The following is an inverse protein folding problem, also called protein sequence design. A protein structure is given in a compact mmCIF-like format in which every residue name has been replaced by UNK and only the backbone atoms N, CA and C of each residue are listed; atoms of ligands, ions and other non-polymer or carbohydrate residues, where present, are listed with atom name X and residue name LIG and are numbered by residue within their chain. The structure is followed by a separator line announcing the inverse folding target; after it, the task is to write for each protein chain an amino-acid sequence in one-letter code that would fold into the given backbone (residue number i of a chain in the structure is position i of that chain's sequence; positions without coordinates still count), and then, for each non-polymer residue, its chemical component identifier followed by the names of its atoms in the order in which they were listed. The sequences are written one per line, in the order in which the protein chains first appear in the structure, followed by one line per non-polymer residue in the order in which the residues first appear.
data_IF_358585764060
#
_entry.id   IF_358585764060
#
_cell.length_a   1.000
_cell.length_b   1.000
_cell.length_c   1.000
_cell.angle_alpha   90.00
_cell.angle_beta   90.00
_cell.angle_gamma   90.00
#
_symmetry.space_group_name_H-M   'P 1'
#
loop_
_entity.id
_entity.type
_entity.pdbx_description
1 polymer ?
#
# COMPACT_ATOMS: atom_id res chain seq x y z
N UNK A 1 24.83 66.20 33.77
CA UNK A 1 25.72 65.10 33.57
C UNK A 1 26.18 64.47 32.58
N UNK A 2 27.77 64.01 32.80
CA UNK A 2 28.10 63.78 30.96
C UNK A 2 28.02 62.12 31.38
N UNK A 3 27.72 61.23 30.29
CA UNK A 3 27.59 60.00 30.21
C UNK A 3 29.28 59.18 29.32
N UNK A 4 29.71 58.51 29.74
CA UNK A 4 31.12 57.68 28.91
C UNK A 4 31.19 56.71 29.10
N UNK A 5 30.97 55.93 28.01
CA UNK A 5 31.42 54.76 27.76
C UNK A 5 32.88 54.24 27.87
N UNK A 6 33.47 53.62 28.28
CA UNK A 6 34.74 52.83 28.85
C UNK A 6 34.83 51.33 28.30
N UNK A 7 35.36 51.23 27.08
CA UNK A 7 35.64 49.35 27.13
C UNK A 7 36.81 48.95 28.23
N UNK A 8 36.61 47.72 28.48
CA UNK A 8 37.53 47.31 29.59
C UNK A 8 39.08 46.57 28.80
N UNK A 9 38.67 45.69 27.77
CA UNK A 9 39.88 45.52 26.10
C UNK A 9 39.03 46.31 25.21
N UNK A 10 39.73 45.91 24.21
CA UNK A 10 39.77 46.66 22.98
C UNK A 10 38.82 45.27 22.09
N UNK A 11 38.75 44.09 22.45
CA UNK A 11 38.39 42.48 21.80
C UNK A 11 37.59 41.84 22.59
N UNK A 12 36.66 41.18 22.35
CA UNK A 12 36.01 40.37 22.82
C UNK A 12 36.46 38.90 23.07
N UNK A 13 36.41 38.15 24.05
CA UNK A 13 36.66 36.99 24.23
C UNK A 13 37.23 35.66 22.75
N UNK A 14 36.37 35.81 21.81
CA UNK A 14 36.69 35.31 20.70
C UNK A 14 37.37 36.29 19.53
N UNK A 15 38.02 37.55 20.29
CA UNK A 15 39.03 37.91 19.12
C UNK A 15 38.02 39.17 17.92
N UNK A 16 36.87 39.61 18.18
CA UNK A 16 36.10 40.73 17.95
C UNK A 16 36.39 41.76 18.58
N UNK A 17 36.75 43.29 17.25
CA UNK A 17 37.15 44.35 17.22
C UNK A 17 35.89 45.10 18.14
N UNK A 18 36.44 45.94 19.03
CA UNK A 18 35.39 46.44 19.90
C UNK A 18 35.95 48.25 19.80
N UNK A 19 35.18 48.98 19.22
CA UNK A 19 35.73 50.17 19.07
C UNK A 19 34.05 51.24 19.61
N UNK A 20 34.25 52.21 20.24
CA UNK A 20 33.48 53.53 20.56
C UNK A 20 33.63 54.35 19.54
N UNK A 21 32.41 54.63 19.00
CA UNK A 21 32.29 55.95 17.78
C UNK A 21 30.82 56.30 18.45
N UNK A 22 30.93 57.82 18.50
CA UNK A 22 29.85 58.69 18.89
C UNK A 22 28.84 58.32 20.06
N UNK A 23 29.37 57.57 21.15
CA UNK A 23 28.79 57.30 22.09
C UNK A 23 28.01 55.73 21.53
N UNK A 24 28.90 54.97 20.90
CA UNK A 24 28.09 53.56 20.30
C UNK A 24 29.02 52.33 20.36
N UNK A 25 29.11 51.51 20.82
CA UNK A 25 29.81 50.27 20.63
C UNK A 25 29.57 49.69 19.43
N UNK A 26 30.41 49.66 18.83
CA UNK A 26 30.69 48.64 17.37
C UNK A 26 31.54 47.45 17.18
N UNK A 27 30.85 46.65 17.13
CA UNK A 27 31.83 45.33 16.98
C UNK A 27 31.85 44.67 15.88
N UNK A 28 33.02 44.01 15.20
CA UNK A 28 33.41 43.58 14.17
C UNK A 28 34.18 42.38 14.62
N UNK A 29 33.82 40.87 14.13
CA UNK A 29 34.63 40.16 14.23
C UNK A 29 34.29 38.90 12.68
N UNK A 30 35.65 39.23 12.14
CA UNK A 30 36.13 39.02 10.88
C UNK A 30 35.83 37.22 10.83
N UNK A 31 36.12 36.32 11.57
CA UNK A 31 36.20 35.32 11.60
C UNK A 31 35.11 34.33 12.72
N UNK A 32 33.75 35.00 12.56
CA UNK A 32 32.75 34.30 13.53
C UNK A 32 32.89 32.76 13.24
N UNK A 33 32.66 31.97 14.54
CA UNK A 33 32.70 30.48 14.51
C UNK A 33 31.10 30.37 14.80
N UNK A 34 30.03 29.57 14.14
CA UNK A 34 29.06 29.15 14.00
C UNK A 34 28.64 28.42 15.36
N UNK A 35 27.56 28.60 16.09
CA UNK A 35 27.19 27.96 17.53
C UNK A 35 28.26 28.43 18.52
N UNK A 36 28.96 29.27 18.48
CA UNK A 36 29.73 29.99 19.34
C UNK A 36 29.23 31.23 19.99
N UNK A 37 29.45 31.50 21.30
CA UNK A 37 29.27 32.87 22.17
C UNK A 37 30.13 33.46 22.44
N UNK A 38 30.19 34.62 21.62
CA UNK A 38 30.93 35.67 21.82
C UNK A 38 31.03 36.82 22.74
N UNK A 39 31.81 37.50 23.81
CA UNK A 39 31.12 38.31 25.13
C UNK A 39 32.48 39.33 25.30
N UNK A 40 31.97 40.50 25.69
CA UNK A 40 32.60 41.51 26.41
C UNK A 40 32.19 42.43 27.38
N UNK A 41 32.72 43.10 27.86
CA UNK A 41 32.57 43.80 29.21
C UNK A 41 32.76 45.43 28.94
N UNK A 42 31.96 46.86 29.36
CA UNK A 42 31.94 47.98 29.37
C UNK A 42 31.37 48.80 30.45
N UNK A 43 31.96 49.43 30.80
CA UNK A 43 31.81 50.14 31.80
C UNK A 43 30.98 51.60 31.25
N UNK A 44 29.75 52.08 32.43
CA UNK A 44 29.07 53.03 31.88
C UNK A 44 29.82 54.05 33.20
N UNK A 45 29.72 55.19 32.53
CA UNK A 45 30.47 55.97 33.53
C UNK A 45 29.58 57.20 33.60
N UNK A 46 29.04 57.77 34.62
CA UNK A 46 27.90 59.26 34.28
C UNK A 46 28.49 60.04 35.41
N UNK A 47 29.34 61.34 35.30
CA UNK A 47 30.06 61.91 35.26
C UNK A 47 29.06 63.69 35.97
N UNK A 48 28.91 63.44 37.09
CA UNK A 48 27.98 65.13 37.31
C UNK A 48 29.26 65.88 38.30
N UNK A 49 28.86 67.54 38.86
CA UNK A 49 29.60 67.72 39.79
C UNK A 49 29.21 67.48 41.03
N UNK A 50 28.42 66.45 41.59
CA UNK A 50 27.89 65.98 42.88
C UNK A 50 28.20 64.79 43.14
N UNK A 51 28.17 63.67 41.62
CA UNK A 51 28.71 62.20 41.93
C UNK A 51 29.35 61.84 40.91
N UNK A 52 30.16 60.87 41.26
CA UNK A 52 30.48 59.92 39.65
C UNK A 52 29.96 58.52 40.25
N UNK A 53 29.24 58.21 39.34
CA UNK A 53 28.81 56.77 39.13
C UNK A 53 28.81 55.90 37.70
N UNK A 54 29.00 54.62 38.10
CA UNK A 54 29.78 53.60 37.40
C UNK A 54 28.73 52.35 37.16
N UNK A 55 28.66 51.94 36.48
CA UNK A 55 27.26 50.98 36.09
C UNK A 55 28.43 50.16 35.18
N UNK A 56 28.16 48.08 34.91
CA UNK A 56 29.01 47.67 34.22
C UNK A 56 27.57 46.83 33.21
N UNK A 57 28.05 46.56 31.92
CA UNK A 57 27.28 46.49 31.37
C UNK A 57 27.98 45.50 30.16
N UNK A 58 27.29 43.34 30.41
CA UNK A 58 27.88 42.48 29.86
C UNK A 58 27.28 42.41 28.82
N UNK A 59 27.96 41.98 27.14
CA UNK A 59 27.43 41.95 25.66
C UNK A 59 27.31 40.69 25.65
N UNK A 60 26.96 39.46 25.20
CA UNK A 60 26.81 38.58 24.45
C UNK A 60 25.93 37.82 23.07
N UNK A 61 27.09 37.67 22.30
CA UNK A 61 26.80 37.87 20.86
C UNK A 61 26.67 36.52 20.47
N UNK A 62 25.63 36.03 19.85
CA UNK A 62 25.35 34.60 19.57
C UNK A 62 25.77 34.58 17.81
N UNK A 63 26.84 33.54 17.48
CA UNK A 63 26.37 33.01 16.08
C UNK A 63 25.63 31.93 15.69
N UNK A 64 24.68 32.86 14.99
CA UNK A 64 23.62 31.57 14.83
C UNK A 64 24.13 30.91 13.28
N UNK A 65 24.35 29.73 12.77
CA UNK A 65 24.55 29.04 12.18
C UNK A 65 23.38 29.45 10.94
N UNK A 66 24.00 29.65 9.57
CA UNK A 66 23.29 30.20 8.57
C UNK A 66 21.91 28.83 8.88
N UNK A 67 20.82 29.09 8.69
CA UNK A 67 19.65 28.35 8.36
C UNK A 67 20.12 28.03 6.57
N UNK A 68 20.56 26.86 6.05
CA UNK A 68 20.55 26.06 5.43
C UNK A 68 18.82 25.88 4.71
N UNK A 69 17.85 26.35 4.08
CA UNK A 69 17.03 26.52 3.79
C UNK A 69 17.16 25.38 3.27
N UNK A 70 16.32 24.27 4.05
CA UNK A 70 16.13 22.79 3.98
C UNK A 70 15.10 22.83 2.28
N UNK A 71 16.00 22.23 1.44
CA UNK A 71 15.30 22.26 0.43
C UNK A 71 14.11 20.75 0.38
N UNK A 72 12.85 21.19 0.22
CA UNK A 72 12.06 20.41 0.13
C UNK A 72 11.82 19.82 -1.31
N UNK A 73 11.04 18.38 -1.44
CA UNK A 73 10.82 17.39 -2.74
C UNK A 73 9.88 17.13 -1.91
N UNK A 74 9.27 16.28 -2.93
CA UNK A 74 8.15 14.98 -2.50
C UNK A 74 8.50 13.72 -3.27
N UNK A 75 7.84 12.91 -2.94
CA UNK A 75 8.34 10.99 -4.02
C UNK A 75 6.64 10.96 -4.49
N UNK A 76 6.36 10.76 -5.82
CA UNK A 76 5.20 10.30 -5.84
C UNK A 76 5.30 9.32 -7.21
N UNK A 77 4.07 8.11 -7.34
CA UNK A 77 4.35 6.87 -7.78
C UNK A 77 3.17 6.12 -7.34
N UNK A 78 3.15 4.99 -7.83
CA UNK A 78 2.18 3.59 -8.34
C UNK A 78 2.55 2.61 -7.55
N UNK A 79 1.51 2.07 -6.78
CA UNK A 79 1.40 0.75 -5.96
C UNK A 79 0.91 -0.16 -7.15
N UNK A 80 1.51 -1.32 -7.33
CA UNK A 80 1.50 -2.91 -8.58
C UNK A 80 1.41 -3.48 -7.85
N UNK A 81 0.36 -4.99 -8.11
CA UNK A 81 0.69 -5.85 -7.54
C UNK A 81 1.15 -6.42 -8.63
N UNK A 82 2.46 -7.59 -8.54
CA UNK A 82 2.92 -7.99 -9.28
C UNK A 82 3.01 -9.98 -9.23
N UNK A 83 2.65 -10.41 -9.97
CA UNK A 83 2.63 -12.03 -10.08
C UNK A 83 3.50 -12.79 -11.48
N UNK A 84 4.29 -13.16 -11.20
CA UNK A 84 4.80 -13.56 -12.60
C UNK A 84 4.64 -12.19 -13.83
N UNK A 85 4.34 -11.98 -15.04
CA UNK A 85 4.13 -10.99 -16.02
C UNK A 85 2.88 -10.11 -15.35
N UNK A 86 2.15 -11.27 -14.69
CA UNK A 86 0.81 -9.72 -14.17
C UNK A 86 0.98 -8.76 -13.16
N UNK A 87 0.71 -7.69 -14.14
CA UNK A 87 1.19 -5.96 -13.53
C UNK A 87 -0.39 -5.65 -12.97
N UNK A 88 -0.89 -5.40 -11.26
CA UNK A 88 -2.34 -4.48 -11.33
C UNK A 88 -2.02 -3.39 -10.57
N UNK A 89 -2.49 -2.31 -10.87
CA UNK A 89 -2.59 -1.13 -10.15
C UNK A 89 -3.07 -1.63 -8.74
N UNK A 90 -3.00 -1.16 -7.78
CA UNK A 90 -3.59 -1.44 -6.49
C UNK A 90 -3.77 -0.46 -5.39
N UNK A 91 -5.12 -0.47 -4.98
CA UNK A 91 -5.21 0.59 -3.98
C UNK A 91 -5.18 0.45 -2.68
N UNK A 92 -5.44 1.22 -1.44
CA UNK A 92 -5.31 0.72 -0.29
C UNK A 92 -3.45 0.12 0.00
N UNK A 93 -2.84 0.29 -0.66
CA UNK A 93 -1.32 -0.48 -0.25
C UNK A 93 -0.71 0.93 0.69
N UNK A 94 -0.16 0.15 1.49
CA UNK A 94 0.27 1.46 2.89
C UNK A 94 1.84 1.33 2.61
N UNK A 95 2.23 2.57 1.70
CA UNK A 95 4.03 3.08 1.48
C UNK A 95 4.46 3.86 3.01
N UNK A 96 5.77 3.25 3.03
CA UNK A 96 6.22 3.21 4.03
C UNK A 96 7.69 4.18 3.40
N UNK A 97 8.31 5.34 4.17
CA UNK A 97 9.66 5.77 3.71
C UNK A 97 10.36 5.04 5.18
N UNK A 98 11.55 4.07 4.90
CA UNK A 98 11.62 3.13 5.83
C UNK A 98 12.43 3.57 6.57
N UNK A 99 13.73 4.87 6.74
CA UNK A 99 14.27 5.77 7.64
C UNK A 99 13.55 6.33 8.45
N UNK A 100 12.30 6.95 7.90
CA UNK A 100 11.67 7.85 8.88
C UNK A 100 10.50 7.37 9.30
N UNK A 101 9.57 6.20 8.90
CA UNK A 101 8.25 5.50 9.32
C UNK A 101 7.55 6.23 8.96
N UNK A 102 7.11 7.00 7.75
CA UNK A 102 6.27 7.92 7.59
C UNK A 102 5.53 7.06 6.55
N UNK A 103 4.25 7.18 6.81
CA UNK A 103 3.63 6.34 5.72
C UNK A 103 2.39 6.64 5.21
N UNK A 104 1.86 6.32 4.26
CA UNK A 104 0.60 6.84 3.45
C UNK A 104 -0.51 6.17 2.65
N UNK A 105 -1.01 5.89 2.46
CA UNK A 105 -1.58 4.82 1.59
C UNK A 105 -2.27 5.37 0.51
N UNK A 106 -2.13 4.39 -0.70
CA UNK A 106 -2.07 4.48 -2.21
C UNK A 106 -3.68 4.57 -2.62
N UNK A 107 -4.06 5.37 -3.48
CA UNK A 107 -5.48 5.57 -3.94
C UNK A 107 -6.36 6.20 -2.49
N UNK A 108 -5.88 6.75 -1.86
CA UNK A 108 -6.55 7.57 -1.19
C UNK A 108 -6.29 9.42 -1.02
N UNK A 109 -7.84 9.67 -1.87
CA UNK A 109 -7.21 11.14 -2.48
C UNK A 109 -8.36 11.23 -3.51
N UNK A 110 -7.99 12.58 -3.62
CA UNK A 110 -9.48 13.02 -4.98
C UNK A 110 -9.05 12.95 -6.12
N UNK A 111 -7.91 12.04 -6.72
CA UNK A 111 -7.42 11.93 -7.27
C UNK A 111 -7.45 10.36 -7.79
N UNK A 112 -8.91 9.94 -8.43
CA UNK A 112 -9.21 8.61 -8.75
C UNK A 112 -8.35 7.78 -9.80
N UNK A 113 -6.93 8.10 -9.02
CA UNK A 113 -5.52 7.35 -10.04
C UNK A 113 -5.19 6.23 -9.38
N UNK A 114 -5.91 4.72 -9.95
CA UNK A 114 -5.33 3.71 -9.54
C UNK A 114 -3.75 3.51 -8.74
N UNK A 115 -4.06 3.03 -7.68
CA UNK A 115 -2.44 2.91 -7.21
C UNK A 115 -1.43 4.00 -6.51
N UNK A 116 -2.00 5.54 -7.09
CA UNK A 116 -1.13 6.20 -6.78
C UNK A 116 -0.95 6.94 -5.00
N UNK A 117 0.31 6.97 -5.11
CA UNK A 117 0.49 7.60 -3.53
C UNK A 117 1.48 9.07 -3.85
N UNK A 118 1.57 9.65 -2.76
CA UNK A 118 2.40 10.80 -2.54
C UNK A 118 2.59 10.92 -1.02
N UNK A 119 4.55 11.59 -0.79
CA UNK A 119 4.75 12.12 0.30
C UNK A 119 5.25 13.58 0.06
N UNK A 120 4.93 14.50 0.52
CA UNK A 120 5.04 15.70 0.34
C UNK A 120 6.12 16.59 1.21
N UNK A 121 7.04 17.96 1.52
CA UNK A 121 7.91 18.15 2.22
C UNK A 121 8.88 17.27 2.97
N UNK A 122 9.49 16.79 2.30
CA UNK A 122 10.59 15.98 2.01
C UNK A 122 12.10 16.27 2.26
N UNK A 123 12.87 16.67 2.88
CA UNK A 123 14.46 16.65 2.73
C UNK A 123 14.68 16.19 1.43
N UNK A 124 15.54 17.16 0.83
CA UNK A 124 16.59 16.38 -0.32
C UNK A 124 17.46 15.51 0.40
N UNK A 125 17.21 14.19 -0.20
CA UNK A 125 17.99 12.90 0.81
C UNK A 125 17.56 12.05 -0.34
N UNK A 126 18.55 11.03 -0.21
CA UNK A 126 18.07 9.39 -0.35
C UNK A 126 16.91 8.36 0.20
N UNK A 127 15.68 8.11 -0.26
CA UNK A 127 15.08 7.71 0.77
C UNK A 127 15.29 6.11 0.39
N UNK A 128 14.81 5.04 1.09
CA UNK A 128 14.55 3.81 0.59
C UNK A 128 13.08 3.95 1.16
N UNK A 129 11.89 3.09 -0.26
CA UNK A 129 10.48 3.19 0.02
C UNK A 129 10.19 1.42 0.12
N UNK A 130 9.46 1.07 0.68
CA UNK A 130 8.40 -0.33 0.26
C UNK A 130 6.84 0.29 0.41
N UNK A 131 6.26 -0.73 -0.45
CA UNK A 131 4.72 -0.86 -0.15
C UNK A 131 4.11 -2.11 0.14
N UNK A 132 3.10 -2.12 1.38
CA UNK A 132 2.68 -3.12 2.14
C UNK A 132 1.07 -3.24 1.51
N UNK A 133 0.86 -4.24 0.93
CA UNK A 133 -0.76 -4.86 0.41
C UNK A 133 -1.00 -6.15 1.04
N UNK A 134 -1.69 -6.48 2.04
CA UNK A 134 -1.80 -7.82 2.72
C UNK A 134 -0.79 -8.12 3.42
N UNK A 135 -0.02 -9.22 3.37
CA UNK A 135 0.67 -9.74 4.24
C UNK A 135 1.98 -9.91 2.62
N UNK A 136 2.12 -8.97 1.81
CA UNK A 136 2.76 -8.58 0.62
C UNK A 136 3.79 -7.37 0.89
N UNK A 137 5.04 -7.43 0.77
CA UNK A 137 5.78 -6.06 1.05
C UNK A 137 6.46 -5.90 -0.32
N UNK A 138 6.99 -5.06 -0.85
CA UNK A 138 7.57 -5.10 -1.74
C UNK A 138 9.17 -4.64 -1.51
N UNK A 139 9.81 -5.29 -2.46
CA UNK A 139 11.10 -5.12 -2.52
C UNK A 139 11.55 -3.47 -1.94
N UNK A 140 12.57 -3.19 -1.36
CA UNK A 140 12.90 -1.52 -0.63
C UNK A 140 13.18 -1.48 -2.33
N UNK A 141 12.63 -0.08 -2.98
CA UNK A 141 13.37 1.01 -3.92
C UNK A 141 13.72 2.37 -3.39
N UNK A 142 14.82 2.40 -3.37
CA UNK A 142 15.92 3.67 -3.48
C UNK A 142 15.11 4.79 -4.42
N UNK A 143 14.82 6.39 -3.49
CA UNK A 143 14.59 7.23 -4.06
C UNK A 143 14.94 8.59 -3.82
N UNK A 144 15.71 9.14 -5.11
CA UNK A 144 16.27 10.56 -4.73
C UNK A 144 15.50 11.82 -5.17
N UNK A 145 15.58 12.33 -3.52
CA UNK A 145 14.50 13.88 -3.91
C UNK A 145 15.75 14.70 -3.97
N UNK A 146 15.49 15.64 -4.86
CA UNK A 146 16.03 16.68 -5.51
C UNK A 146 16.02 17.90 -6.15
N UNK A 147 14.44 17.93 -5.86
CA UNK A 147 13.27 18.48 -6.60
C UNK A 147 13.13 18.31 -8.04
N UNK A 148 13.25 17.17 -8.67
CA UNK A 148 12.89 16.58 -9.90
C UNK A 148 11.89 15.17 -9.74
N UNK A 149 9.90 15.94 -9.78
CA UNK A 149 9.26 14.82 -9.68
C UNK A 149 9.23 14.06 -10.89
N UNK A 150 9.43 12.64 -10.29
CA UNK A 150 9.54 11.08 -11.52
C UNK A 150 8.46 10.28 -10.34
N UNK A 151 7.87 9.72 -11.40
CA UNK A 151 6.80 8.56 -10.73
C UNK A 151 7.39 7.10 -10.27
N UNK A 152 8.06 6.68 -9.27
CA UNK A 152 8.37 5.71 -8.83
C UNK A 152 7.05 4.56 -8.99
N UNK A 153 7.81 3.22 -9.05
CA UNK A 153 6.97 2.11 -9.61
C UNK A 153 6.98 1.69 -8.27
N UNK A 154 6.40 0.85 -7.44
CA UNK A 154 6.18 -0.27 -6.31
C UNK A 154 5.56 -1.37 -6.43
N UNK A 155 6.53 -2.09 -6.69
CA UNK A 155 5.48 -3.91 -6.93
C UNK A 155 5.24 -4.72 -5.84
N UNK A 156 4.38 -4.73 -5.57
CA UNK A 156 3.95 -5.49 -4.56
C UNK A 156 4.18 -6.50 -4.82
N UNK A 157 4.69 -7.86 -4.59
CA UNK A 157 4.55 -9.05 -4.89
C UNK A 157 3.39 -10.04 -4.44
N UNK A 158 2.31 -10.32 -5.30
CA UNK A 158 1.16 -11.22 -4.49
C UNK A 158 1.70 -12.27 -3.75
N UNK A 159 2.14 -11.58 -2.75
CA UNK A 159 1.83 -12.71 -1.19
C UNK A 159 0.64 -13.28 -1.62
N UNK A 160 0.58 -14.52 -1.59
CA UNK A 160 -0.74 -15.55 -1.95
C UNK A 160 -0.76 -15.81 -0.56
N UNK A 161 -1.47 -14.65 0.28
CA UNK A 161 -2.43 -15.05 1.17
C UNK A 161 -2.80 -16.76 0.91
N UNK A 162 -2.52 -17.65 1.27
CA UNK A 162 -3.38 -19.08 1.18
C UNK A 162 -3.19 -18.74 2.61
N UNK A 163 -4.56 -18.52 3.03
CA UNK A 163 -4.77 -18.29 4.09
C UNK A 163 -4.76 -19.64 4.53
N UNK A 164 -3.64 -19.91 5.29
CA UNK A 164 -3.11 -21.43 6.15
C UNK A 164 -3.85 -22.40 5.55
N UNK A 165 -3.92 -23.34 3.97
CA UNK A 165 -4.57 -24.30 3.64
C UNK A 165 -4.50 -25.21 4.95
N UNK A 166 -5.41 -25.08 5.69
CA UNK A 166 -4.99 -25.60 7.00
C UNK A 166 -4.66 -26.69 6.92
N UNK A 167 -3.57 -27.06 7.82
CA UNK A 167 -2.56 -28.29 7.71
C UNK A 167 -3.67 -29.14 8.51
N UNK A 168 -4.30 -29.39 8.96
CA UNK A 168 -5.39 -30.09 9.39
C UNK A 168 -6.60 -30.59 8.76
N UNK A 169 -6.51 -29.83 8.30
CA UNK A 169 -7.86 -31.00 7.32
C UNK A 169 -7.76 -30.73 5.89
N UNK A 170 -7.35 -29.87 5.17
CA UNK A 170 -7.19 -30.30 3.39
C UNK A 170 -5.99 -31.34 2.96
N UNK A 171 -4.62 -30.57 3.60
CA UNK A 171 -3.88 -31.70 3.77
C UNK A 171 -4.09 -33.33 3.72
N UNK A 172 -4.26 -33.30 5.07
CA UNK A 172 -4.88 -34.84 5.57
C UNK A 172 -5.74 -35.13 4.93
N UNK A 173 -6.69 -34.80 4.32
CA UNK A 173 -7.82 -35.14 3.07
C UNK A 173 -7.20 -35.59 1.80
N UNK A 174 -6.50 -34.77 1.56
CA UNK A 174 -5.65 -35.24 -0.14
C UNK A 174 -4.35 -36.40 0.48
N UNK A 175 -3.66 -36.61 1.43
CA UNK A 175 -3.07 -37.15 1.72
C UNK A 175 -3.52 -38.64 2.05
N UNK A 176 -5.02 -38.73 2.46
CA UNK A 176 -6.00 -39.85 2.65
C UNK A 176 -5.90 -40.60 1.11
N UNK A 177 -6.48 -39.36 0.57
CA UNK A 177 -7.13 -39.88 -0.74
C UNK A 177 -6.10 -40.19 -1.89
N UNK A 178 -4.73 -39.44 -1.88
CA UNK A 178 -4.11 -39.99 -2.91
C UNK A 178 -2.65 -40.30 -2.49
N UNK A 179 -2.74 -40.56 -1.16
CA UNK A 179 -1.05 -41.87 -0.36
C UNK A 179 0.23 -40.54 -0.37
N UNK A 180 -0.02 -39.43 -0.61
CA UNK A 180 1.14 -38.38 -0.95
C UNK A 180 1.77 -38.22 0.32
N UNK A 181 2.89 -37.41 0.86
CA UNK A 181 3.53 -37.44 2.14
C UNK A 181 2.56 -36.17 2.26
N UNK A 182 2.37 -35.65 3.62
CA UNK A 182 1.88 -33.94 3.89
C UNK A 182 2.58 -33.12 2.68
N UNK A 183 4.07 -33.06 2.83
CA UNK A 183 4.45 -32.17 1.87
C UNK A 183 4.36 -32.30 0.36
N UNK A 184 4.47 -33.24 0.02
CA UNK A 184 3.82 -33.27 -1.65
C UNK A 184 2.45 -32.89 -1.53
N UNK A 185 1.52 -33.21 -0.70
CA UNK A 185 0.13 -33.04 -0.77
C UNK A 185 -0.49 -31.69 -0.68
N UNK A 186 0.35 -30.94 0.21
CA UNK A 186 0.97 -29.45 0.41
C UNK A 186 1.02 -28.81 -0.80
N UNK A 187 2.22 -29.01 -1.27
CA UNK A 187 2.61 -28.95 -2.59
C UNK A 187 1.72 -28.87 -3.84
N UNK A 188 1.16 -30.18 -4.19
CA UNK A 188 0.18 -30.30 -5.01
C UNK A 188 -1.05 -29.38 -4.85
N UNK A 189 -1.75 -29.44 -3.67
CA UNK A 189 -2.82 -28.37 -3.62
C UNK A 189 -2.33 -26.88 -3.60
N UNK A 190 -1.43 -26.48 -3.39
CA UNK A 190 -1.35 -25.01 -3.20
C UNK A 190 -0.50 -24.94 -4.66
N UNK A 191 -0.30 -25.91 -5.62
CA UNK A 191 0.04 -25.47 -7.45
C UNK A 191 -1.05 -25.85 -7.94
N UNK A 192 -2.27 -26.12 -7.35
CA UNK A 192 -3.78 -26.21 -8.11
C UNK A 192 -4.52 -24.50 -8.02
N UNK A 193 -4.35 -24.46 -6.78
CA UNK A 193 -5.42 -23.32 -6.24
C UNK A 193 -4.19 -22.24 -7.14
N UNK A 194 -2.69 -22.22 -7.08
CA UNK A 194 -2.66 -21.37 -7.79
C UNK A 194 -2.52 -20.74 -9.64
N UNK A 195 -2.66 -22.26 -10.21
CA UNK A 195 -3.32 -21.65 -11.45
C UNK A 195 -4.79 -21.57 -11.23
N UNK A 196 -6.08 -21.76 -10.43
CA UNK A 196 -7.27 -21.34 -10.57
C UNK A 196 -6.83 -19.72 -10.25
N UNK A 197 -6.45 -19.61 -9.38
CA UNK A 197 -5.77 -18.21 -9.48
C UNK A 197 -5.39 -17.65 -10.50
N UNK A 198 -4.43 -17.57 -10.91
CA UNK A 198 -4.06 -17.25 -12.39
C UNK A 198 -4.72 -16.75 -13.31
N UNK A 199 -5.66 -17.95 -13.59
CA UNK A 199 -6.55 -18.20 -14.97
C UNK A 199 -7.42 -17.15 -14.52
N UNK A 200 -7.79 -16.83 -12.84
CA UNK A 200 -8.93 -16.10 -12.64
C UNK A 200 -8.47 -14.31 -12.93
N UNK A 201 -7.13 -14.02 -12.57
CA UNK A 201 -6.72 -12.70 -12.48
C UNK A 201 -6.76 -12.86 -14.36
N UNK A 202 -6.12 -13.56 -14.64
CA UNK A 202 -5.85 -13.31 -16.61
C UNK A 202 -7.44 -12.99 -17.12
N UNK A 203 -8.33 -13.29 -16.82
CA UNK A 203 -9.61 -12.98 -17.31
C UNK A 203 -9.85 -11.69 -16.99
N UNK A 204 -9.66 -11.16 -15.96
CA UNK A 204 -9.80 -9.39 -15.42
C UNK A 204 -8.96 -8.99 -16.39
N UNK A 205 -7.88 -8.81 -16.37
CA UNK A 205 -7.01 -8.43 -17.54
C UNK A 205 -7.28 -8.88 -19.13
N UNK A 206 -8.02 -9.76 -19.22
CA UNK A 206 -8.58 -10.05 -20.59
C UNK A 206 -9.62 -9.09 -20.96
N UNK A 207 -10.57 -9.23 -20.21
CA UNK A 207 -11.59 -8.26 -19.50
C UNK A 207 -11.16 -6.66 -20.24
N UNK A 208 -10.49 -6.09 -19.42
CA UNK A 208 -9.92 -4.89 -19.39
C UNK A 208 -9.86 -4.31 -20.68
N UNK A 209 -9.27 -4.89 -21.46
CA UNK A 209 -8.99 -4.78 -22.79
C UNK A 209 -9.79 -4.49 -23.75
N UNK A 210 -11.19 -4.40 -23.48
CA UNK A 210 -12.51 -3.91 -23.99
C UNK A 210 -12.64 -2.48 -22.72
N UNK A 211 -12.35 -1.08 -23.52
CA UNK A 211 -12.62 -0.25 -22.68
C UNK A 211 -14.24 -0.13 -22.37
N UNK A 212 -15.27 -0.13 -22.84
CA UNK A 212 -16.39 -0.32 -22.17
C UNK A 212 -16.61 -1.15 -21.36
N UNK A 213 -16.16 -2.64 -21.48
CA UNK A 213 -15.88 -3.29 -20.04
C UNK A 213 -15.48 -2.95 -18.85
N UNK A 214 -14.16 -2.33 -19.31
CA UNK A 214 -13.19 -1.79 -18.12
C UNK A 214 -13.90 -0.10 -17.30
N UNK A 215 -14.46 0.28 -18.31
CA UNK A 215 -15.21 1.04 -17.78
C UNK A 215 -16.40 1.17 -16.69
N UNK A 216 -17.21 -0.21 -16.95
CA UNK A 216 -18.32 -0.90 -16.38
C UNK A 216 -18.16 -0.76 -14.51
N UNK A 217 -19.24 -0.27 -14.04
CA UNK A 217 -19.35 -0.99 -12.58
C UNK A 217 -19.01 -2.34 -12.40
N UNK A 218 -19.66 -3.48 -13.37
CA UNK A 218 -19.51 -4.30 -13.18
C UNK A 218 -17.80 -5.14 -13.23
N UNK A 219 -17.41 -4.55 -14.19
CA UNK A 219 -16.01 -4.71 -14.32
C UNK A 219 -15.21 -4.17 -12.54
N UNK A 220 -15.24 -3.31 -12.41
CA UNK A 220 -14.88 -2.79 -11.65
C UNK A 220 -15.18 -3.86 -9.93
N UNK A 221 -16.17 -4.19 -9.59
CA UNK A 221 -16.69 -4.85 -8.87
C UNK A 221 -16.01 -6.52 -8.72
N UNK A 222 -16.13 -6.65 -10.15
CA UNK A 222 -15.50 -8.34 -10.23
C UNK A 222 -14.35 -8.58 -10.09
N UNK A 223 -13.40 -7.09 -10.62
CA UNK A 223 -12.03 -6.99 -10.22
C UNK A 223 -11.43 -6.97 -9.03
N UNK A 224 -12.65 -6.26 -8.22
CA UNK A 224 -12.12 -6.03 -6.61
C UNK A 224 -12.79 -7.93 -6.25
N UNK A 225 -13.83 -7.96 -6.34
CA UNK A 225 -14.23 -9.38 -5.85
C UNK A 225 -12.99 -10.53 -5.89
N UNK A 226 -12.51 -10.70 -7.82
CA UNK A 226 -11.48 -11.73 -7.68
C UNK A 226 -10.44 -11.14 -7.06
N UNK A 227 -9.50 -10.04 -6.96
CA UNK A 227 -8.23 -9.65 -6.59
C UNK A 227 -8.16 -9.33 -5.26
N UNK A 228 -9.17 -9.07 -4.24
CA UNK A 228 -9.27 -8.43 -2.69
C UNK A 228 -10.14 -9.45 -1.98
N UNK A 229 -11.32 -9.51 -2.27
CA UNK A 229 -12.32 -10.17 -1.31
C UNK A 229 -11.58 -11.32 -1.37
N UNK A 230 -11.81 -12.52 -2.47
CA UNK A 230 -11.65 -13.95 -1.74
C UNK A 230 -9.78 -14.25 -1.25
N UNK A 231 -9.26 -13.62 -2.14
CA UNK A 231 -7.89 -13.38 -1.47
C UNK A 231 -6.83 -12.81 -0.23
N UNK A 232 -7.82 -12.27 0.48
CA UNK A 232 -7.12 -11.33 1.50
C UNK A 232 -7.92 -11.09 3.17
N UNK A 233 -9.24 -11.37 3.07
CA UNK A 233 -9.65 -10.91 4.26
C UNK A 233 -10.55 -12.46 5.07
N UNK A 234 -10.46 -12.01 6.16
CA UNK A 234 -10.99 -12.65 7.45
C UNK A 234 -12.62 -12.52 7.41
N UNK A 235 -12.78 -12.32 5.98
CA UNK A 235 -14.35 -11.92 5.68
C UNK A 235 -15.01 -13.38 6.01
N UNK A 236 -16.01 -13.00 6.55
CA UNK A 236 -17.10 -14.34 7.18
C UNK A 236 -18.06 -14.66 6.05
N UNK A 237 -18.25 -15.53 5.75
CA UNK A 237 -18.54 -16.70 4.59
C UNK A 237 -20.13 -15.16 4.11
N UNK A 238 -20.69 -14.67 4.72
CA UNK A 238 -22.05 -13.70 4.78
C UNK A 238 -21.56 -12.72 4.22
N UNK A 239 -20.59 -12.25 4.46
CA UNK A 239 -19.70 -10.88 3.74
C UNK A 239 -19.84 -10.91 2.46
N UNK A 240 -18.84 -12.19 2.38
CA UNK A 240 -18.47 -12.72 0.87
C UNK A 240 -20.07 -13.10 -0.09
N UNK A 241 -20.99 -13.87 0.58
CA UNK A 241 -22.41 -14.11 -0.06
C UNK A 241 -22.69 -12.59 -0.56
N UNK A 242 -23.18 -11.95 0.28
CA UNK A 242 -23.33 -10.48 -0.37
C UNK A 242 -22.69 -9.94 -1.20
N UNK A 243 -21.16 -9.87 -0.89
CA UNK A 243 -20.63 -9.09 -2.14
C UNK A 243 -20.87 -10.11 -3.08
N UNK A 244 -20.60 -11.20 -3.36
CA UNK A 244 -21.19 -12.01 -4.71
C UNK A 244 -22.26 -11.79 -5.20
N UNK A 245 -23.50 -11.82 -3.95
CA UNK A 245 -24.79 -11.40 -4.71
C UNK A 245 -24.84 -9.83 -5.16
N UNK A 246 -24.34 -9.02 -5.12
CA UNK A 246 -24.16 -7.55 -5.86
C UNK A 246 -23.58 -7.93 -7.06
N UNK A 247 -22.02 -8.21 -7.12
CA UNK A 247 -21.38 -8.79 -8.09
C UNK A 247 -22.73 -9.57 -9.20
N UNK A 248 -22.53 -10.43 -8.45
CA UNK A 248 -23.47 -11.84 -10.12
C UNK A 248 -24.81 -10.77 -10.32
N UNK A 249 -25.54 -10.23 -9.53
CA UNK A 249 -26.54 -9.11 -10.22
C UNK A 249 -26.26 -8.37 -11.46
N UNK A 250 -25.10 -6.92 -11.00
CA UNK A 250 -24.64 -6.46 -12.15
C UNK A 250 -23.93 -7.08 -13.36
N UNK A 251 -23.13 -8.16 -13.02
CA UNK A 251 -22.64 -9.04 -14.44
C UNK A 251 -23.47 -9.25 -14.83
N UNK A 252 -24.72 -10.14 -14.57
CA UNK A 252 -25.81 -10.63 -15.11
C UNK A 252 -26.23 -9.79 -16.05
N UNK A 253 -26.60 -8.20 -15.32
CA UNK A 253 -27.66 -7.07 -16.02
C UNK A 253 -26.65 -6.67 -17.22
N UNK A 254 -25.45 -6.55 -17.15
CA UNK A 254 -24.19 -5.84 -17.75
C UNK A 254 -24.36 -7.31 -19.24
N UNK A 255 -24.54 -8.42 -19.09
CA UNK A 255 -24.14 -9.34 -20.16
C UNK A 255 -26.09 -9.30 -20.83
N UNK A 256 -27.07 -8.79 -20.55
CA UNK A 256 -27.97 -8.83 -21.38
C UNK A 256 -28.01 -7.40 -22.11
N UNK A 257 -26.96 -6.40 -21.51
CA UNK A 257 -27.18 -5.15 -22.03
C UNK A 257 -25.85 -4.55 -23.21
N UNK A 258 -24.90 -5.47 -23.03
CA UNK A 258 -23.97 -5.61 -23.17
C UNK A 258 -23.84 -5.42 -25.06
N UNK A 259 -23.00 -5.16 -25.87
CA UNK A 259 -22.92 -5.89 -26.92
C UNK A 259 -22.47 -6.95 -27.14
N UNK A 260 -22.28 -7.83 -28.59
CA UNK A 260 -22.21 -9.17 -28.65
C UNK A 260 -20.63 -9.36 -28.12
N UNK A 261 -19.79 -8.50 -28.72
CA UNK A 261 -18.48 -8.48 -28.39
C UNK A 261 -17.64 -8.21 -26.69
N UNK A 262 -18.67 -7.47 -25.91
CA UNK A 262 -18.39 -7.36 -24.77
C UNK A 262 -18.94 -8.91 -23.84
N UNK A 263 -20.42 -9.05 -24.33
CA UNK A 263 -20.88 -10.10 -23.99
C UNK A 263 -19.79 -11.46 -22.79
N UNK A 264 -19.49 -11.87 -24.03
CA UNK A 264 -18.39 -12.83 -23.40
C UNK A 264 -17.26 -12.96 -22.37
N UNK A 265 -16.72 -11.12 -22.50
CA UNK A 265 -16.15 -10.65 -21.42
C UNK A 265 -16.70 -10.64 -19.87
N UNK A 266 -18.22 -10.40 -19.92
CA UNK A 266 -18.61 -10.20 -18.90
C UNK A 266 -19.16 -11.55 -18.34
N UNK A 267 -19.45 -12.52 -19.47
CA UNK A 267 -19.25 -13.85 -18.88
C UNK A 267 -18.25 -14.49 -18.23
N UNK A 268 -17.50 -14.37 -18.35
CA UNK A 268 -16.01 -14.79 -18.05
C UNK A 268 -15.82 -14.50 -16.67
N UNK A 269 -15.83 -13.02 -16.59
CA UNK A 269 -15.74 -12.61 -15.34
C UNK A 269 -16.82 -12.77 -14.29
N UNK A 270 -18.23 -13.67 -14.90
CA UNK A 270 -18.83 -14.19 -13.68
C UNK A 270 -18.56 -15.45 -13.43
N UNK A 271 -18.17 -16.20 -14.26
CA UNK A 271 -17.25 -17.11 -14.20
C UNK A 271 -16.26 -17.20 -13.54
N UNK A 272 -15.26 -16.49 -13.78
CA UNK A 272 -14.19 -16.44 -12.54
C UNK A 272 -14.64 -16.01 -11.04
N UNK A 273 -15.66 -15.30 -10.72
CA UNK A 273 -15.82 -14.46 -9.66
C UNK A 273 -16.58 -15.85 -9.20
N UNK A 274 -17.44 -16.93 -9.93
CA UNK A 274 -17.66 -17.95 -9.25
C UNK A 274 -16.57 -18.94 -8.55
N UNK A 275 -15.42 -18.79 -9.42
CA UNK A 275 -14.51 -19.80 -8.97
C UNK A 275 -14.13 -19.79 -8.19
N UNK A 276 -13.79 -18.40 -7.80
CA UNK A 276 -12.99 -17.38 -6.82
C UNK A 276 -13.81 -18.06 -5.39
N UNK A 277 -15.29 -17.12 -5.63
CA UNK A 277 -15.85 -17.87 -4.62
C UNK A 277 -16.27 -19.58 -3.96
N UNK A 278 -16.36 -20.55 -5.14
CA UNK A 278 -16.22 -21.46 -4.72
C UNK A 278 -15.02 -21.90 -3.90
N UNK A 279 -13.84 -21.77 -4.65
CA UNK A 279 -12.47 -21.85 -4.12
C UNK A 279 -12.55 -21.17 -2.27
N UNK A 280 -13.29 -20.20 -1.93
CA UNK A 280 -13.24 -19.67 -0.53
C UNK A 280 -14.45 -20.23 -0.30
N UNK A 281 -15.36 -20.24 -0.04
CA UNK A 281 -16.61 -21.63 0.55
C UNK A 281 -15.96 -22.93 0.55
N UNK A 282 -15.12 -23.61 -0.37
CA UNK A 282 -14.47 -24.83 -0.14
C UNK A 282 -13.48 -24.74 0.63
N UNK A 283 -12.37 -24.28 0.87
CA UNK A 283 -11.22 -23.93 1.71
C UNK A 283 -10.77 -23.31 3.07
N UNK A 284 -12.07 -22.54 2.92
CA UNK A 284 -11.99 -22.04 4.66
C UNK A 284 -12.20 -22.66 5.73
N UNK A 285 -13.33 -23.88 5.54
CA UNK A 285 -13.34 -25.03 6.85
C UNK A 285 -13.10 -26.56 6.25
N UNK A 286 -13.16 -27.13 7.75
CA UNK A 286 -12.47 -28.44 7.99
C UNK A 286 -13.02 -29.26 5.99
N UNK A 287 -13.68 -28.72 5.16
CA UNK A 287 -13.74 -29.30 3.96
C UNK A 287 -15.23 -30.20 3.98
N UNK A 288 -16.05 -30.03 4.66
CA UNK A 288 -17.62 -30.30 4.99
C UNK A 288 -18.49 -29.18 4.20
N UNK A 289 -18.90 -29.66 3.19
CA UNK A 289 -20.29 -28.52 2.67
C UNK A 289 -21.29 -28.62 4.01
N UNK A 290 -21.22 -27.44 5.15
CA UNK A 290 -22.62 -27.75 5.60
C UNK A 290 -23.84 -26.71 4.81
N UNK A 291 -24.61 -27.14 5.52
CA UNK A 291 -26.07 -26.66 5.06
C UNK A 291 -26.11 -24.88 4.23
N UNK A 292 -25.45 -23.71 4.72
CA UNK A 292 -25.28 -23.12 4.64
C UNK A 292 -24.17 -22.68 3.05
N UNK A 293 -23.20 -23.80 2.99
CA UNK A 293 -22.29 -23.79 1.93
C UNK A 293 -23.01 -24.24 0.60
N UNK A 294 -24.20 -25.21 0.72
CA UNK A 294 -24.70 -25.91 0.38
C UNK A 294 -26.05 -24.65 -0.72
N UNK A 295 -26.20 -23.90 0.42
CA UNK A 295 -27.29 -22.63 0.11
C UNK A 295 -26.53 -21.66 -1.33
N UNK A 296 -25.48 -21.36 -0.72
CA UNK A 296 -24.21 -20.53 -1.13
C UNK A 296 -23.77 -21.06 -2.68
N UNK A 297 -23.51 -22.94 -2.73
CA UNK A 297 -23.22 -23.40 -4.29
C UNK A 297 -24.69 -23.13 -4.92
N UNK A 298 -25.91 -23.39 -4.33
CA UNK A 298 -26.83 -23.06 -5.10
C UNK A 298 -27.69 -21.98 -5.94
N UNK A 299 -26.89 -20.72 -5.07
CA UNK A 299 -27.06 -19.68 -5.83
C UNK A 299 -26.10 -19.39 -6.55
N UNK A 300 -25.00 -19.76 -6.59
CA UNK A 300 -23.83 -19.38 -7.96
C UNK A 300 -24.14 -20.34 -8.94
N UNK A 301 -24.86 -21.49 -8.84
CA UNK A 301 -25.56 -22.49 -9.86
C UNK A 301 -26.79 -21.93 -10.63
N UNK A 302 -27.54 -20.92 -10.12
CA UNK A 302 -28.51 -20.60 -10.24
C UNK A 302 -28.41 -19.07 -11.16
N UNK A 303 -26.98 -18.73 -11.09
CA UNK A 303 -27.31 -17.08 -11.24
C UNK A 303 -26.15 -17.42 -12.81
N UNK A 304 -25.37 -18.82 -12.99
CA UNK A 304 -24.56 -19.18 -14.03
C UNK A 304 -25.64 -19.41 -14.56
N UNK A 305 -26.92 -20.05 -14.60
CA UNK A 305 -27.51 -20.83 -15.75
C UNK A 305 -28.78 -19.31 -16.15
N UNK A 306 -28.87 -18.40 -15.24
CA UNK A 306 -29.57 -17.10 -15.61
C UNK A 306 -28.72 -16.43 -16.47
N UNK A 307 -27.71 -16.62 -16.90
CA UNK A 307 -26.43 -15.66 -17.52
C UNK A 307 -26.10 -16.26 -18.82
N UNK A 308 -27.10 -17.90 -18.64
CA UNK A 308 -26.87 -18.36 -20.10
C UNK A 308 -26.28 -19.45 -20.14
N UNK A 309 -25.13 -19.33 -19.05
CA UNK A 309 -23.95 -20.64 -19.18
C UNK A 309 -24.45 -21.57 -19.00
N UNK A 310 -23.03 -22.85 -19.73
CA UNK A 310 -23.76 -24.41 -19.52
C UNK A 310 -22.95 -24.52 -18.07
N UNK A 311 -23.64 -24.84 -17.13
CA UNK A 311 -23.25 -25.30 -15.95
C UNK A 311 -22.41 -26.42 -15.32
N UNK A 312 -22.65 -27.10 -16.91
CA UNK A 312 -21.61 -28.58 -16.84
C UNK A 312 -20.25 -28.32 -17.76
N UNK A 313 -20.59 -26.94 -17.88
CA UNK A 313 -18.49 -26.79 -18.54
C UNK A 313 -18.14 -25.95 -17.13
N UNK A 314 -18.85 -25.04 -16.55
CA UNK A 314 -18.07 -24.44 -15.12
C UNK A 314 -17.81 -25.81 -14.42
N UNK A 315 -18.70 -26.66 -14.24
CA UNK A 315 -18.05 -27.81 -13.20
C UNK A 315 -16.81 -28.17 -13.86
N UNK A 316 -16.75 -28.74 -14.80
CA UNK A 316 -15.48 -29.39 -14.80
C UNK A 316 -14.43 -28.57 -15.33
N UNK A 317 -14.67 -27.32 -15.68
CA UNK A 317 -13.63 -26.19 -15.56
C UNK A 317 -13.13 -25.79 -14.32
N UNK A 318 -13.98 -25.55 -13.22
CA UNK A 318 -14.00 -25.72 -11.53
C UNK A 318 -13.02 -26.61 -11.45
N UNK A 319 -13.85 -28.04 -11.28
CA UNK A 319 -13.93 -28.99 -10.61
C UNK A 319 -13.21 -30.10 -10.54
N UNK A 320 -12.77 -30.08 -11.97
CA UNK A 320 -11.57 -31.48 -13.12
C UNK A 320 -10.42 -31.74 -12.19
N UNK A 321 -9.68 -30.37 -12.32
CA UNK A 321 -8.52 -30.35 -11.80
C UNK A 321 -8.33 -31.19 -10.55
N UNK A 322 -9.02 -30.36 -9.56
CA UNK A 322 -9.38 -30.18 -8.26
C UNK A 322 -9.84 -32.18 -7.87
N UNK A 323 -10.74 -32.43 -8.54
CA UNK A 323 -11.27 -33.78 -8.62
C UNK A 323 -9.91 -35.01 -9.02
N UNK A 324 -9.41 -35.03 -10.03
CA UNK A 324 -8.81 -35.89 -10.86
C UNK A 324 -7.30 -36.23 -10.18
N UNK A 325 -6.63 -34.80 -9.65
CA UNK A 325 -5.48 -34.83 -9.52
C UNK A 325 -5.52 -35.05 -7.65
N UNK A 326 -6.37 -34.40 -6.85
CA UNK A 326 -6.25 -34.54 -5.67
C UNK A 326 -7.10 -35.60 -4.73
N UNK A 327 -8.21 -35.99 -6.10
CA UNK A 327 -8.77 -37.39 -5.73
C UNK A 327 -10.08 -37.09 -4.44
N UNK A 328 -10.32 -35.99 -4.28
CA UNK A 328 -11.32 -35.35 -3.09
C UNK A 328 -12.74 -35.68 -3.50
N UNK A 329 -12.95 -36.71 -2.29
CA UNK A 329 -14.25 -37.02 -3.21
C UNK A 329 -15.62 -35.68 -2.30
N UNK A 330 -15.11 -34.90 -1.47
CA UNK A 330 -15.59 -33.48 -1.58
C UNK A 330 -16.05 -32.38 -2.59
N UNK A 331 -14.97 -32.27 -3.13
CA UNK A 331 -14.82 -32.06 -4.68
C UNK A 331 -16.05 -32.06 -5.57
N UNK A 332 -15.97 -33.56 -5.46
CA UNK A 332 -17.20 -34.33 -6.50
C UNK A 332 -18.78 -33.99 -5.72
N UNK A 333 -18.91 -33.42 -4.72
CA UNK A 333 -20.20 -32.77 -3.96
C UNK A 333 -20.52 -32.18 -4.62
N UNK A 334 -19.45 -31.19 -4.35
CA UNK A 334 -19.93 -29.28 -4.81
C UNK A 334 -20.16 -29.81 -6.32
N UNK A 335 -19.46 -30.17 -7.23
CA UNK A 335 -19.75 -30.49 -8.51
C UNK A 335 -21.32 -31.06 -8.83
N UNK A 336 -22.32 -32.00 -7.84
CA UNK A 336 -22.85 -32.74 -7.84
C UNK A 336 -24.28 -31.50 -7.39
N UNK A 337 -23.80 -30.88 -6.30
CA UNK A 337 -24.88 -30.24 -6.07
C UNK A 337 -24.71 -28.61 -7.13
N UNK A 338 -23.84 -28.50 -7.79
CA UNK A 338 -24.37 -27.22 -8.88
C UNK A 338 -24.79 -27.66 -9.61
N UNK A 339 -25.55 -28.85 -9.76
CA UNK A 339 -27.03 -29.51 -10.73
C UNK A 339 -28.04 -28.67 -10.92
#
# INVERSE_FOLDING_TARGET
AKLSIKLEEANSELGGVISIKKGKINYQNNNPVPGMVDRFTYVLEESSNACNESSIGDVSIFFIPPVEETKLGGIRGKTRLREGEYVVSVNNATVTIIETGQSVMSGRGDTEINGYFEFLNLPYATYSITATYGRGVSEPVLVVVDGTNFPVILEVPVWHYWGVVNDKGWITRVVESTGLSKEKAKGKLESILKEHRENQLEVAIKASKSESVKASAAYKLAQKFITESVAFKDDSVETLAEEYADLSTKLIGAIEKAAAEDQQHYLDLLKSASFAYMDRLYFTEEGSLNPEKEREIKIISKNIKKAGMDITIVKEEWGGKLRDDLKLTSVATVMTKLQ
#
